data_IF_342578891344
#
_entry.id   IF_342578891344
#
_cell.length_a   1.000
_cell.length_b   1.000
_cell.length_c   1.000
_cell.angle_alpha   90.00
_cell.angle_beta   90.00
_cell.angle_gamma   90.00
#
_symmetry.space_group_name_H-M   'P 1'
#
loop_
_entity.id
_entity.type
_entity.pdbx_description
1 polymer ?
#
# COMPACT_ATOMS: atom_id res chain seq x y z
N UNK A 1 -7.50 -51.91 -13.58
CA UNK A 1 -8.27 -52.47 -12.91
C UNK A 1 -8.41 -53.59 -11.70
N UNK A 2 -8.62 -53.36 -10.44
CA UNK A 2 -8.13 -53.70 -9.26
C UNK A 2 -9.14 -53.21 -7.85
N UNK A 3 -10.69 -53.76 -7.89
CA UNK A 3 -11.71 -53.34 -7.08
C UNK A 3 -10.96 -53.60 -5.67
N UNK A 4 -11.15 -53.33 -4.29
CA UNK A 4 -11.61 -53.25 -3.38
C UNK A 4 -12.46 -52.63 -2.55
N UNK A 5 -13.39 -52.75 -2.53
CA UNK A 5 -14.79 -52.04 -1.67
C UNK A 5 -14.46 -51.96 -0.12
N UNK A 6 -14.79 -50.83 0.65
CA UNK A 6 -14.39 -50.74 1.80
C UNK A 6 -15.38 -49.68 2.45
N UNK A 7 -16.62 -49.76 2.53
CA UNK A 7 -17.86 -48.62 3.41
C UNK A 7 -17.42 -48.78 4.90
N UNK A 8 -16.89 -47.78 5.12
CA UNK A 8 -17.59 -47.04 6.33
C UNK A 8 -18.14 -45.93 6.58
N UNK A 9 -19.13 -46.48 7.72
CA UNK A 9 -20.74 -45.08 7.88
C UNK A 9 -19.99 -44.61 9.26
N UNK A 10 -19.92 -42.81 8.12
CA UNK A 10 -19.26 -41.79 9.51
C UNK A 10 -20.57 -40.94 10.19
N UNK A 11 -21.14 -41.67 11.25
CA UNK A 11 -21.87 -41.29 12.11
C UNK A 11 -21.65 -41.85 13.29
N UNK A 12 -20.42 -42.02 13.62
CA UNK A 12 -19.76 -41.93 15.40
C UNK A 12 -18.77 -41.27 15.45
N UNK A 13 -18.72 -39.80 15.65
CA UNK A 13 -17.19 -38.95 16.54
C UNK A 13 -17.82 -37.63 16.79
N UNK A 14 -18.63 -37.64 17.69
CA UNK A 14 -18.99 -36.72 18.56
C UNK A 14 -19.13 -37.00 19.85
N UNK A 15 -18.36 -35.96 20.36
CA UNK A 15 -18.01 -36.37 21.99
C UNK A 15 -16.44 -36.67 22.69
N UNK A 16 -15.95 -36.22 23.51
CA UNK A 16 -14.46 -36.42 23.66
C UNK A 16 -13.38 -36.00 22.69
N UNK A 17 -13.15 -34.67 22.90
CA UNK A 17 -11.59 -33.82 23.93
C UNK A 17 -12.17 -32.58 24.53
N UNK A 18 -13.07 -32.43 25.64
CA UNK A 18 -12.72 -30.88 26.29
C UNK A 18 -12.12 -31.58 27.49
N UNK A 19 -11.10 -30.50 27.72
CA UNK A 19 -10.12 -30.91 28.88
C UNK A 19 -8.04 -30.74 28.35
N UNK A 20 -7.94 -29.40 27.50
CA UNK A 20 -6.35 -28.80 28.01
C UNK A 20 -6.65 -27.72 28.52
N UNK A 21 -5.96 -27.87 29.88
CA UNK A 21 -5.14 -26.56 30.35
C UNK A 21 -5.12 -25.38 29.82
N UNK A 22 -6.06 -24.25 30.07
CA UNK A 22 -5.67 -22.76 30.28
C UNK A 22 -4.88 -22.75 31.13
N UNK A 23 -3.57 -22.24 31.17
CA UNK A 23 -2.60 -21.79 32.26
C UNK A 23 -2.85 -20.36 32.10
N UNK A 24 -3.45 -19.78 33.16
CA UNK A 24 -3.61 -18.47 33.46
C UNK A 24 -2.26 -17.59 33.25
N UNK A 25 -1.70 -17.03 32.42
CA UNK A 25 -1.00 -15.64 32.72
C UNK A 25 -1.80 -14.55 33.29
N UNK A 26 -1.62 -13.86 34.42
CA UNK A 26 -2.32 -12.78 35.07
C UNK A 26 -1.31 -11.89 34.51
N UNK A 27 -1.75 -10.58 33.33
CA UNK A 27 -1.19 -9.84 32.85
C UNK A 27 -2.07 -8.69 33.13
N UNK A 28 -2.17 -8.09 34.38
CA UNK A 28 -2.58 -6.56 34.61
C UNK A 28 -2.26 -6.00 33.80
N UNK A 29 -2.59 -5.14 32.52
CA UNK A 29 -2.40 -4.09 31.80
C UNK A 29 -3.37 -2.80 32.74
N UNK A 30 -2.14 -1.83 32.93
CA UNK A 30 -2.66 -0.46 33.57
C UNK A 30 -3.71 -0.32 32.71
N UNK A 31 -4.63 0.26 32.39
CA UNK A 31 -5.97 1.10 31.99
C UNK A 31 -5.72 2.65 31.45
N UNK A 32 -4.49 2.17 30.67
CA UNK A 32 -4.23 4.16 30.85
C UNK A 32 -5.01 4.85 30.07
N UNK A 33 -5.69 5.89 30.90
CA UNK A 33 -6.38 7.27 30.39
C UNK A 33 -6.45 7.07 29.05
N UNK A 34 -7.13 7.14 28.21
CA UNK A 34 -7.43 7.93 26.93
C UNK A 34 -7.22 9.36 27.00
N UNK A 35 -6.39 9.61 26.84
CA UNK A 35 -5.77 11.35 26.50
C UNK A 35 -6.26 11.31 24.93
N UNK A 36 -7.42 11.65 25.28
CA UNK A 36 -7.85 12.45 24.04
C UNK A 36 -7.15 13.73 23.70
N UNK A 37 -5.98 13.18 22.71
CA UNK A 37 -5.04 14.11 21.93
C UNK A 37 -6.16 15.90 21.34
N UNK A 38 -6.64 16.60 22.03
CA UNK A 38 -7.48 17.69 21.34
C UNK A 38 -6.09 18.64 20.27
N UNK A 39 -5.80 18.93 19.35
CA UNK A 39 -5.05 19.61 19.36
C UNK A 39 -5.45 21.14 19.23
N UNK A 40 -4.69 21.80 20.32
CA UNK A 40 -4.46 23.04 20.76
C UNK A 40 -4.05 23.88 19.69
N UNK A 41 -5.03 24.39 18.88
CA UNK A 41 -4.76 25.69 18.12
C UNK A 41 -4.57 27.01 18.82
N UNK A 42 -3.52 27.72 18.86
CA UNK A 42 -3.13 28.66 19.71
C UNK A 42 -2.95 29.77 18.34
N UNK A 43 -4.13 30.40 18.30
CA UNK A 43 -3.98 31.61 17.33
C UNK A 43 -3.18 32.61 17.47
N UNK A 44 -2.19 33.08 16.97
CA UNK A 44 -1.36 34.25 17.92
C UNK A 44 -2.17 35.58 17.49
N UNK A 45 -2.22 36.86 18.10
CA UNK A 45 -3.14 38.03 17.88
C UNK A 45 -2.22 38.35 16.96
N UNK A 46 -2.78 39.23 16.09
CA UNK A 46 -2.05 40.20 15.17
C UNK A 46 -1.88 41.72 15.79
N UNK A 47 -1.14 42.67 14.66
CA UNK A 47 -0.89 43.73 15.50
C UNK A 47 -2.01 44.63 14.40
N UNK A 48 -2.52 45.73 14.89
CA UNK A 48 -3.21 46.76 14.34
C UNK A 48 -2.37 47.17 13.36
N UNK A 49 -2.83 47.25 12.32
CA UNK A 49 -2.99 48.64 10.85
C UNK A 49 -3.96 48.25 9.40
N UNK A 50 -4.98 49.16 9.88
CA UNK A 50 -5.82 49.59 8.79
C UNK A 50 -5.09 49.30 7.06
N UNK A 51 -5.78 48.87 5.99
CA UNK A 51 -5.57 49.40 5.09
C UNK A 51 -6.81 48.30 4.05
N UNK A 52 -7.57 49.04 3.27
CA UNK A 52 -8.87 48.63 2.42
C UNK A 52 -8.29 47.76 1.66
N UNK A 53 -9.24 46.66 1.79
CA UNK A 53 -8.84 45.84 0.29
C UNK A 53 -10.08 44.83 0.45
N UNK A 54 -10.99 45.10 -0.69
CA UNK A 54 -12.29 44.61 -0.53
C UNK A 54 -11.96 42.91 -0.54
N UNK A 55 -12.29 42.00 0.43
CA UNK A 55 -12.70 40.81 0.72
C UNK A 55 -13.44 40.09 -0.21
N UNK A 56 -12.84 39.55 -1.61
CA UNK A 56 -13.87 38.23 -2.16
C UNK A 56 -14.18 37.28 -0.91
N UNK A 57 -15.33 37.28 -0.27
CA UNK A 57 -15.83 35.67 0.47
C UNK A 57 -15.99 34.55 -0.13
N UNK A 58 -14.77 33.94 -0.27
CA UNK A 58 -14.94 32.56 -0.23
C UNK A 58 -15.58 31.77 0.40
N UNK A 59 -16.82 32.37 0.69
CA UNK A 59 -18.29 30.82 1.07
C UNK A 59 -17.60 29.82 1.27
N UNK A 60 -16.77 29.37 1.98
CA UNK A 60 -16.65 27.83 1.93
C UNK A 60 -17.44 26.87 2.92
N UNK A 61 -19.19 26.87 2.07
CA UNK A 61 -19.72 26.05 3.07
C UNK A 61 -18.90 24.69 2.80
N UNK A 62 -19.18 24.36 4.15
CA UNK A 62 -18.86 22.71 4.56
C UNK A 62 -20.51 21.98 4.41
N UNK A 63 -20.15 21.62 3.34
CA UNK A 63 -21.46 20.85 2.98
C UNK A 63 -21.00 19.87 3.83
N UNK A 64 -22.01 19.22 4.78
CA UNK A 64 -22.08 18.11 5.44
C UNK A 64 -21.94 16.99 4.97
N UNK A 65 -20.75 16.19 5.16
CA UNK A 65 -20.57 14.97 4.80
C UNK A 65 -21.78 13.98 4.89
N UNK A 66 -22.11 13.11 3.71
CA UNK A 66 -22.90 12.13 3.75
C UNK A 66 -22.39 10.91 2.79
N UNK A 67 -22.80 9.64 2.79
CA UNK A 67 -22.66 8.59 2.12
C UNK A 67 -23.06 8.88 0.49
N UNK A 68 -23.67 9.59 0.15
CA UNK A 68 -24.18 9.95 -1.03
C UNK A 68 -23.49 11.04 -1.74
N UNK A 69 -23.10 12.02 -0.66
CA UNK A 69 -22.79 13.40 -1.25
C UNK A 69 -21.35 13.31 -2.42
N UNK A 70 -20.74 12.28 -2.30
CA UNK A 70 -19.39 12.13 -3.21
C UNK A 70 -19.94 11.90 -4.95
N UNK A 71 -21.19 11.61 -5.07
CA UNK A 71 -22.01 11.45 -6.40
C UNK A 71 -22.02 12.86 -7.15
N UNK A 72 -21.93 13.42 -6.06
CA UNK A 72 -22.78 15.35 -6.89
C UNK A 72 -20.90 15.60 -7.30
N UNK A 73 -19.61 14.96 -7.41
CA UNK A 73 -18.54 15.22 -7.66
C UNK A 73 -18.31 15.19 -9.31
N UNK A 74 -17.35 15.90 -9.73
CA UNK A 74 -17.28 15.35 -11.32
C UNK A 74 -15.70 14.31 -10.84
N UNK A 75 -16.47 13.05 -11.75
CA UNK A 75 -15.48 11.91 -11.46
C UNK A 75 -14.59 12.40 -13.29
N UNK A 76 -13.26 12.04 -13.00
CA UNK A 76 -12.57 12.88 -14.24
C UNK A 76 -12.23 11.48 -15.12
N UNK A 77 -11.80 10.60 -14.56
CA UNK A 77 -11.30 8.73 -15.22
C UNK A 77 -12.73 7.73 -15.43
N UNK A 78 -13.82 8.38 -15.60
CA UNK A 78 -14.73 7.30 -15.90
C UNK A 78 -14.60 6.95 -16.90
N UNK A 79 -14.83 5.44 -17.62
CA UNK A 79 -15.24 5.69 -19.23
C UNK A 79 -16.84 5.92 -19.34
N UNK A 80 -17.18 6.05 -20.64
CA UNK A 80 -18.18 6.40 -21.27
C UNK A 80 -18.59 5.08 -21.07
N UNK A 81 -19.76 4.65 -20.39
CA UNK A 81 -20.75 3.28 -20.80
C UNK A 81 -21.88 3.48 -21.74
N UNK A 82 -21.50 2.80 -22.53
CA UNK A 82 -22.68 3.13 -24.42
C UNK A 82 -24.31 2.53 -24.00
N UNK A 83 -24.11 1.93 -22.94
CA UNK A 83 -25.41 1.35 -22.03
C UNK A 83 -25.82 1.74 -20.99
N UNK A 84 -26.46 2.47 -20.76
CA UNK A 84 -27.03 2.69 -19.08
C UNK A 84 -27.81 1.64 -18.41
N UNK A 85 -29.25 1.24 -19.31
CA UNK A 85 -29.43 0.24 -18.37
C UNK A 85 -28.36 -1.83 -18.30
N UNK A 86 -27.61 -1.71 -19.28
CA UNK A 86 -27.03 -2.82 -18.99
C UNK A 86 -25.90 -2.51 -17.32
N UNK A 87 -25.23 -1.00 -17.38
CA UNK A 87 -24.41 -0.95 -16.46
C UNK A 87 -25.32 -0.86 -14.82
N UNK A 88 -26.74 -0.25 -15.39
CA UNK A 88 -27.61 -0.68 -13.98
C UNK A 88 -27.74 -2.06 -13.63
N UNK A 89 -28.17 -3.05 -14.21
CA UNK A 89 -28.53 -4.20 -14.27
C UNK A 89 -27.03 -5.17 -13.58
N UNK A 90 -25.58 -4.76 -13.80
CA UNK A 90 -24.39 -5.01 -13.50
C UNK A 90 -23.92 -4.13 -12.48
N UNK A 91 -24.36 -3.47 -11.65
CA UNK A 91 -24.69 -2.82 -10.58
C UNK A 91 -25.12 -3.55 -9.50
N UNK A 92 -26.51 -3.92 -10.00
CA UNK A 92 -27.39 -4.37 -9.13
C UNK A 92 -27.24 -5.95 -8.92
N UNK A 93 -26.15 -6.48 -9.67
CA UNK A 93 -25.70 -7.83 -9.37
C UNK A 93 -24.53 -7.71 -8.32
N UNK A 94 -23.53 -6.89 -8.53
CA UNK A 94 -22.46 -6.83 -7.80
C UNK A 94 -22.75 -6.39 -6.82
N UNK A 95 -24.09 -5.47 -6.13
CA UNK A 95 -24.71 -5.43 -5.07
C UNK A 95 -25.16 -6.46 -4.42
N UNK A 96 -25.71 -7.57 -5.01
CA UNK A 96 -26.13 -8.91 -4.47
C UNK A 96 -24.93 -9.45 -3.80
N UNK A 97 -23.64 -9.53 -3.86
CA UNK A 97 -22.79 -10.11 -3.65
C UNK A 97 -22.06 -9.64 -2.43
N UNK A 98 -21.59 -10.77 -1.40
CA UNK A 98 -21.28 -10.15 -0.08
C UNK A 98 -19.99 -9.60 -0.47
N UNK A 99 -19.75 -8.55 0.48
CA UNK A 99 -17.99 -7.84 0.42
C UNK A 99 -17.03 -9.01 0.49
N UNK A 100 -15.89 -8.86 -0.28
CA UNK A 100 -14.73 -9.40 -0.42
C UNK A 100 -13.68 -9.44 0.74
N UNK A 101 -13.82 -7.81 1.45
CA UNK A 101 -13.29 -7.99 2.55
C UNK A 101 -14.29 -7.58 3.69
N UNK A 102 -14.04 -7.69 4.47
CA UNK A 102 -14.90 -7.56 6.12
C UNK A 102 -14.66 -6.93 6.86
N UNK A 103 -15.42 -5.65 7.59
CA UNK A 103 -14.77 -4.25 8.06
C UNK A 103 -13.91 -4.77 9.10
N UNK A 104 -14.15 -5.87 9.45
CA UNK A 104 -12.67 -6.36 10.83
C UNK A 104 -11.40 -6.51 10.45
N UNK A 105 -11.32 -6.77 8.89
CA UNK A 105 -10.11 -7.19 8.22
C UNK A 105 -9.06 -5.58 8.17
N UNK A 106 -10.33 -5.16 7.21
CA UNK A 106 -10.30 -3.24 7.09
C UNK A 106 -9.79 -2.72 8.41
N UNK A 107 -10.65 -2.74 9.43
CA UNK A 107 -9.88 -2.02 10.64
C UNK A 107 -8.37 -2.57 11.19
N UNK A 108 -8.37 -4.13 10.88
CA UNK A 108 -6.96 -4.78 11.29
C UNK A 108 -5.64 -3.86 10.46
N UNK A 109 -6.11 -4.03 8.96
CA UNK A 109 -5.12 -2.99 8.00
C UNK A 109 -4.90 -1.85 8.54
N UNK A 110 -5.79 -1.14 8.88
CA UNK A 110 -5.66 0.15 9.86
C UNK A 110 -4.65 0.44 10.60
N UNK A 111 -5.12 -0.39 11.62
CA UNK A 111 -4.28 -0.76 12.95
C UNK A 111 -2.89 -0.95 12.04
N UNK A 112 -2.40 -1.97 11.57
CA UNK A 112 -1.20 -2.34 11.18
C UNK A 112 -0.25 -1.48 10.13
N UNK A 113 -1.32 -0.46 9.21
CA UNK A 113 -0.64 1.01 8.66
C UNK A 113 -0.39 2.25 9.64
N UNK A 114 -1.24 2.17 10.91
CA UNK A 114 -0.89 3.02 11.90
C UNK A 114 0.62 2.03 12.63
N UNK A 115 0.90 1.14 12.39
CA UNK A 115 2.14 0.82 13.17
C UNK A 115 3.31 0.90 12.68
N UNK A 116 3.04 1.70 10.85
CA UNK A 116 3.29 1.21 9.59
C UNK A 116 4.15 2.95 9.68
N UNK A 117 2.88 4.05 10.07
CA UNK A 117 3.34 5.22 10.41
C UNK A 117 3.93 5.88 11.75
N UNK A 118 4.33 4.57 12.74
CA UNK A 118 4.70 4.81 13.99
C UNK A 118 6.44 4.19 13.56
N UNK A 119 6.54 3.98 12.28
CA UNK A 119 8.17 2.88 12.32
C UNK A 119 8.03 1.96 13.07
N UNK A 120 6.97 1.09 13.53
CA UNK A 120 7.27 0.04 14.31
C UNK A 120 7.00 -1.16 13.09
N UNK A 121 6.62 -1.00 12.09
CA UNK A 121 6.75 -1.54 10.73
C UNK A 121 6.51 -1.44 9.68
N UNK A 122 7.14 -1.85 8.62
CA UNK A 122 7.30 -1.56 7.09
C UNK A 122 6.67 -2.01 6.13
N UNK A 123 5.27 -1.23 5.73
CA UNK A 123 5.00 -1.46 4.27
C UNK A 123 5.38 -1.97 3.17
N UNK A 124 5.44 -3.49 2.49
CA UNK A 124 5.94 -3.18 1.34
C UNK A 124 4.61 -3.76 0.60
N UNK A 125 4.50 -2.93 -0.80
CA UNK A 125 3.50 -3.15 -1.49
C UNK A 125 3.92 -3.41 -2.36
N UNK A 126 3.39 -4.77 -3.37
CA UNK A 126 3.68 -5.13 -4.66
C UNK A 126 2.80 -5.85 -5.72
N UNK A 127 3.01 -5.77 -6.37
CA UNK A 127 2.04 -6.58 -7.33
C UNK A 127 1.79 -6.07 -8.56
N UNK A 128 0.71 -6.69 -9.89
CA UNK A 128 1.04 -5.98 -11.30
C UNK A 128 0.32 -4.21 -11.12
N UNK A 129 0.77 -3.91 -12.48
CA UNK A 129 0.66 -2.45 -12.33
C UNK A 129 -0.51 -1.85 -11.79
N UNK A 130 -0.16 -1.07 -11.19
CA UNK A 130 -1.84 -1.00 -10.04
C UNK A 130 -1.02 0.73 -9.70
N UNK A 131 -2.17 1.35 -8.94
CA UNK A 131 -1.89 2.97 -9.42
C UNK A 131 -0.94 3.68 -7.98
N UNK A 132 -0.49 4.36 -8.10
CA UNK A 132 0.60 5.23 -7.32
C UNK A 132 0.10 5.84 -6.12
N UNK A 133 1.24 5.32 -5.32
CA UNK A 133 0.69 5.89 -3.51
C UNK A 133 2.13 7.11 -3.45
N UNK A 134 2.12 8.08 -2.25
CA UNK A 134 2.96 9.07 -2.43
C UNK A 134 4.43 8.73 -2.27
N UNK A 135 4.92 7.93 -2.05
CA UNK A 135 6.13 6.70 -1.93
C UNK A 135 6.32 5.91 -3.65
N UNK A 136 6.31 5.87 -4.32
CA UNK A 136 6.34 5.44 -5.46
C UNK A 136 7.79 5.17 -6.49
N UNK A 137 8.86 4.50 -6.72
CA UNK A 137 9.95 4.82 -6.95
C UNK A 137 9.63 4.12 -8.88
N UNK A 138 8.66 4.23 -9.09
CA UNK A 138 8.22 3.12 -10.38
C UNK A 138 8.14 4.22 -11.31
N UNK A 139 6.61 5.08 -10.72
CA UNK A 139 5.98 5.63 -12.28
C UNK A 139 6.68 6.72 -12.44
N UNK A 140 7.78 7.42 -11.76
CA UNK A 140 8.05 9.17 -12.16
C UNK A 140 9.83 8.52 -13.06
N UNK A 141 9.88 7.13 -12.84
CA UNK A 141 11.32 6.66 -13.76
C UNK A 141 10.86 6.07 -15.14
N UNK A 142 10.00 6.24 -15.31
CA UNK A 142 9.35 5.64 -16.65
C UNK A 142 10.11 6.18 -18.20
N UNK A 143 10.88 5.58 -19.23
CA UNK A 143 11.21 6.25 -20.18
C UNK A 143 10.82 5.53 -21.42
N UNK A 144 11.12 5.91 -22.75
CA UNK A 144 10.95 5.45 -23.82
C UNK A 144 11.60 4.66 -24.64
N UNK A 145 11.94 3.53 -25.03
CA UNK A 145 12.75 2.87 -25.40
C UNK A 145 12.98 3.15 -27.15
N UNK A 146 13.96 2.95 -27.35
CA UNK A 146 14.43 3.12 -29.24
C UNK A 146 13.20 2.01 -30.14
N UNK A 147 13.18 1.19 -29.46
CA UNK A 147 12.07 0.12 -29.73
C UNK A 147 10.63 0.46 -29.67
N UNK A 148 10.33 1.77 -29.10
CA UNK A 148 9.03 2.29 -29.08
C UNK A 148 8.19 1.89 -27.46
N UNK A 149 8.85 0.72 -26.96
CA UNK A 149 8.34 -0.13 -25.50
C UNK A 149 8.50 1.38 -24.32
N UNK A 150 7.55 1.03 -23.52
CA UNK A 150 8.41 1.66 -22.24
C UNK A 150 8.54 0.56 -21.20
N UNK A 151 9.99 1.55 -20.60
CA UNK A 151 10.72 0.99 -19.50
C UNK A 151 11.17 1.77 -18.50
N UNK A 152 11.79 1.16 -17.80
CA UNK A 152 12.23 1.57 -16.14
C UNK A 152 13.73 1.40 -15.91
N UNK A 153 14.50 2.17 -15.98
CA UNK A 153 16.22 1.88 -15.74
C UNK A 153 15.89 1.55 -14.04
N UNK A 154 16.43 0.27 -14.03
CA UNK A 154 16.23 -0.62 -12.23
C UNK A 154 17.27 0.35 -11.56
N UNK A 155 18.10 1.09 -12.36
CA UNK A 155 19.15 1.52 -11.87
C UNK A 155 18.79 2.99 -10.99
N UNK A 156 17.64 3.75 -11.91
CA UNK A 156 17.15 4.71 -11.19
C UNK A 156 15.98 4.37 -10.06
N UNK A 157 15.36 3.44 -10.45
CA UNK A 157 14.54 3.11 -8.93
C UNK A 157 15.02 2.47 -8.23
N UNK A 158 16.47 1.90 -8.02
CA UNK A 158 17.31 1.72 -7.08
C UNK A 158 17.38 2.95 -6.28
N UNK A 159 18.13 4.20 -7.40
CA UNK A 159 18.62 5.54 -6.70
C UNK A 159 17.27 6.28 -6.17
N UNK A 160 16.39 5.75 -6.36
CA UNK A 160 15.02 6.44 -5.64
C UNK A 160 14.47 5.66 -4.32
N UNK A 161 14.64 4.54 -4.30
CA UNK A 161 14.74 3.99 -2.95
C UNK A 161 15.77 4.45 -2.21
N UNK A 162 16.80 4.37 -2.65
CA UNK A 162 18.06 5.21 -1.66
C UNK A 162 17.90 6.82 -1.00
N UNK A 163 17.57 7.18 -2.06
CA UNK A 163 16.93 9.02 -1.75
C UNK A 163 15.92 8.94 -0.82
N UNK A 164 14.67 7.69 -0.98
CA UNK A 164 13.90 7.93 0.09
C UNK A 164 13.89 7.63 1.65
N UNK A 165 14.75 6.74 1.38
CA UNK A 165 15.40 6.19 3.03
C UNK A 165 16.23 7.81 3.93
N UNK A 166 16.97 8.08 2.82
CA UNK A 166 17.84 9.41 2.79
C UNK A 166 17.19 10.11 3.26
N UNK A 167 16.21 10.68 2.88
CA UNK A 167 15.79 11.82 3.21
C UNK A 167 14.88 11.68 4.48
N UNK A 168 13.98 10.71 4.58
CA UNK A 168 13.53 10.58 5.82
C UNK A 168 14.55 10.47 7.44
N UNK A 169 15.80 9.88 7.33
CA UNK A 169 16.99 10.15 7.76
C UNK A 169 17.32 11.39 8.57
N UNK A 170 17.16 12.20 7.81
CA UNK A 170 17.63 13.56 7.56
C UNK A 170 16.28 14.35 8.34
N UNK A 171 15.22 13.68 7.81
CA UNK A 171 14.42 14.67 8.56
C UNK A 171 14.08 14.54 9.66
N UNK A 172 14.25 13.22 10.54
CA UNK A 172 14.36 12.54 11.35
C UNK A 172 12.79 11.80 11.34
N UNK A 173 11.90 11.14 10.48
CA UNK A 173 10.86 10.89 9.98
C UNK A 173 10.83 9.34 9.66
N UNK A 174 9.41 8.57 9.33
CA UNK A 174 9.76 7.55 9.41
C UNK A 174 9.69 6.93 7.71
N UNK A 175 10.20 6.16 7.10
CA UNK A 175 10.18 5.37 6.08
C UNK A 175 9.00 4.75 6.34
N UNK A 176 7.64 4.56 5.77
CA UNK A 176 6.70 3.93 6.50
C UNK A 176 6.48 2.75 5.26
N UNK A 177 7.02 2.79 4.62
CA UNK A 177 6.63 1.85 3.07
C UNK A 177 7.39 1.84 2.05
N UNK A 178 7.72 0.76 0.90
CA UNK A 178 7.74 1.31 -0.46
C UNK A 178 6.79 0.39 -1.37
N UNK A 179 6.18 1.09 -2.49
CA UNK A 179 5.41 0.43 -3.27
C UNK A 179 5.95 0.16 -4.59
N UNK A 180 5.88 -0.96 -5.25
CA UNK A 180 6.35 -1.62 -6.30
C UNK A 180 5.84 -2.15 -7.67
N UNK A 181 5.83 -1.64 -8.77
CA UNK A 181 5.43 -3.02 -9.82
C UNK A 181 5.94 -3.88 -10.17
N UNK A 182 5.67 -4.95 -9.86
CA UNK A 182 6.59 -6.58 -9.85
C UNK A 182 5.90 -7.41 -10.22
N UNK A 183 6.59 -8.42 -11.15
CA UNK A 183 5.73 -9.68 -11.21
C UNK A 183 6.80 -11.45 -10.97
N UNK A 184 6.63 -12.58 -10.52
CA UNK A 184 6.87 -13.44 -10.19
C UNK A 184 7.36 -14.05 -11.73
N UNK A 185 7.17 -13.31 -12.81
CA UNK A 185 7.45 -14.04 -14.21
C UNK A 185 8.45 -13.40 -14.63
N UNK A 186 9.22 -14.58 -15.51
CA UNK A 186 10.22 -14.13 -16.13
C UNK A 186 10.60 -13.30 -17.23
N UNK A 187 10.44 -11.70 -16.88
CA UNK A 187 9.93 -11.14 -18.07
C UNK A 187 10.98 -9.83 -18.18
N UNK A 188 11.55 -9.48 -18.90
CA UNK A 188 12.22 -8.22 -19.52
C UNK A 188 11.44 -6.61 -19.81
N UNK A 189 10.81 -6.52 -18.86
CA UNK A 189 9.91 -5.24 -19.04
C UNK A 189 10.98 -3.98 -18.70
N UNK A 190 11.74 -3.96 -17.52
CA UNK A 190 12.64 -2.53 -17.18
C UNK A 190 13.83 -3.03 -17.05
N UNK A 191 14.92 -2.36 -18.06
CA UNK A 191 16.38 -2.49 -18.28
C UNK A 191 16.93 -2.11 -16.97
N UNK A 192 18.31 -2.90 -16.90
CA UNK A 192 19.12 -3.38 -15.63
C UNK A 192 19.22 -4.17 -14.86
N UNK A 193 19.19 -3.80 -13.33
CA UNK A 193 19.90 -5.27 -12.69
C UNK A 193 20.83 -6.33 -12.57
N UNK A 194 20.86 -7.24 -11.88
CA UNK A 194 22.36 -7.96 -11.98
C UNK A 194 21.94 -9.01 -13.03
N UNK A 195 20.74 -8.82 -13.95
CA UNK A 195 20.83 -10.10 -15.08
C UNK A 195 20.99 -9.63 -16.41
N UNK A 196 21.47 -7.86 -16.05
CA UNK A 196 21.68 -7.06 -17.48
C UNK A 196 20.61 -7.02 -18.64
N UNK A 197 19.41 -6.67 -17.95
CA UNK A 197 18.19 -6.80 -19.27
C UNK A 197 18.50 -5.34 -19.61
N UNK A 198 18.40 -5.61 -20.95
CA UNK A 198 18.98 -4.61 -22.41
C UNK A 198 17.93 -3.57 -23.07
N UNK A 199 17.82 -2.81 -24.07
CA UNK A 199 17.17 -2.51 -24.74
C UNK A 199 16.53 -3.37 -25.50
N UNK A 200 17.60 -4.26 -26.19
CA UNK A 200 17.03 -5.41 -27.16
C UNK A 200 16.57 -6.33 -26.57
N UNK A 201 16.54 -6.76 -25.14
CA UNK A 201 15.65 -7.97 -24.67
C UNK A 201 14.24 -7.60 -24.51
N UNK A 202 13.83 -5.79 -24.54
CA UNK A 202 12.24 -5.65 -24.03
C UNK A 202 11.68 -6.48 -24.91
N UNK A 203 11.79 -6.96 -26.32
CA UNK A 203 10.59 -7.46 -27.41
C UNK A 203 10.35 -8.66 -26.74
N UNK A 204 11.59 -9.43 -26.09
CA UNK A 204 11.36 -10.97 -26.02
C UNK A 204 10.30 -11.36 -24.80
N UNK A 205 9.73 -10.90 -23.75
CA UNK A 205 9.28 -11.01 -22.74
C UNK A 205 8.75 -9.78 -22.25
N UNK A 206 8.25 -9.20 -23.29
CA UNK A 206 6.96 -7.74 -22.27
C UNK A 206 5.73 -8.24 -22.88
N UNK A 207 5.07 -8.34 -21.65
CA UNK A 207 4.00 -8.92 -21.38
C UNK A 207 2.79 -8.41 -20.57
N UNK A 208 3.22 -7.27 -20.27
CA UNK A 208 2.27 -5.54 -19.51
C UNK A 208 1.45 -5.22 -20.50
N UNK A 209 0.60 -4.83 -20.37
CA UNK A 209 -0.36 -4.11 -21.55
C UNK A 209 -0.28 -2.17 -21.07
N UNK A 210 0.38 -2.11 -19.48
CA UNK A 210 0.32 -0.61 -19.22
C UNK A 210 1.65 -0.52 -18.68
N UNK A 211 2.52 -0.36 -17.45
CA UNK A 211 3.73 0.07 -17.35
C UNK A 211 4.48 -0.87 -17.06
N UNK A 212 5.90 -1.02 -17.11
CA UNK A 212 6.90 -2.12 -17.27
C UNK A 212 7.41 -2.75 -15.77
N UNK A 213 6.91 -3.57 -15.18
CA UNK A 213 6.97 -4.57 -14.03
C UNK A 213 8.72 -5.13 -13.74
N UNK A 214 8.98 -4.94 -12.49
CA UNK A 214 9.91 -5.42 -12.26
C UNK A 214 9.76 -6.78 -12.26
N UNK A 215 11.23 -7.88 -12.91
CA UNK A 215 10.79 -8.97 -13.21
C UNK A 215 11.73 -9.63 -11.50
N UNK A 216 11.44 -10.71 -11.53
CA UNK A 216 11.57 -11.81 -9.63
C UNK A 216 13.27 -11.58 -9.45
N UNK A 217 13.72 -11.30 -10.30
CA UNK A 217 15.46 -11.10 -9.69
C UNK A 217 15.71 -9.70 -9.71
N UNK A 218 15.26 -8.70 -10.31
CA UNK A 218 15.38 -7.08 -9.90
C UNK A 218 13.79 -6.56 -9.19
N UNK A 219 12.85 -7.71 -8.37
CA UNK A 219 12.42 -7.62 -7.11
C UNK A 219 13.12 -8.20 -6.24
N UNK A 220 13.61 -9.05 -6.13
CA UNK A 220 15.01 -9.64 -4.84
C UNK A 220 15.72 -8.57 -4.53
N UNK A 221 16.28 -8.56 -5.69
CA UNK A 221 17.78 -7.54 -5.05
C UNK A 221 16.93 -5.84 -4.60
N UNK A 222 15.88 -5.86 -5.16
CA UNK A 222 15.85 -4.14 -4.03
C UNK A 222 15.32 -4.64 -2.98
N UNK A 223 14.50 -5.87 -2.24
CA UNK A 223 14.26 -6.27 -1.66
C UNK A 223 15.43 -6.38 0.12
N UNK A 224 16.56 -7.11 -1.00
CA UNK A 224 18.00 -7.03 0.32
C UNK A 224 18.49 -5.91 0.51
N UNK A 225 18.04 -4.54 -0.66
CA UNK A 225 18.70 -3.17 -0.28
C UNK A 225 17.68 -2.84 0.79
N UNK A 226 16.57 -2.75 0.38
CA UNK A 226 15.42 -1.96 1.24
C UNK A 226 15.39 -2.85 2.93
N UNK A 227 15.75 -4.21 3.30
CA UNK A 227 16.35 -4.77 4.32
C UNK A 227 17.43 -4.35 4.92
N UNK A 228 18.42 -3.91 4.39
CA UNK A 228 19.70 -3.27 4.67
C UNK A 228 19.55 -2.47 5.29
N UNK A 229 18.76 -1.32 4.85
CA UNK A 229 18.57 0.12 5.22
C UNK A 229 17.82 0.18 6.37
N UNK A 230 16.56 -0.96 6.10
CA UNK A 230 15.94 -1.39 7.92
C UNK A 230 16.52 -1.50 8.49
N UNK A 231 17.61 -2.61 8.72
CA UNK A 231 18.68 -2.97 10.04
C UNK A 231 19.23 -1.83 10.33
N UNK A 232 20.08 -0.95 9.18
CA UNK A 232 21.14 -0.16 9.61
C UNK A 232 20.23 0.71 10.47
N UNK A 233 19.19 1.45 10.57
CA UNK A 233 18.38 1.90 11.00
C UNK A 233 18.18 1.64 12.60
N UNK A 234 17.72 0.29 12.37
CA UNK A 234 16.93 -0.27 14.05
C UNK A 234 18.47 -0.33 14.61
N UNK A 235 19.63 -1.13 14.08
CA UNK A 235 20.60 -1.28 14.83
C UNK A 235 21.36 0.82 15.50
N UNK A 236 21.09 1.65 14.76
CA UNK A 236 21.48 2.81 15.07
C UNK A 236 20.70 3.04 16.44
N UNK A 237 19.64 2.64 16.05
CA UNK A 237 18.45 3.47 17.31
C UNK A 237 18.47 2.77 18.70
N UNK A 238 19.06 1.13 18.37
CA UNK A 238 19.61 0.41 19.71
C UNK A 238 20.94 0.83 20.44
N UNK A 239 21.42 1.45 19.38
CA UNK A 239 22.97 2.17 19.91
C UNK A 239 22.50 3.42 21.23
N UNK A 240 21.74 4.42 20.57
CA UNK A 240 21.69 5.20 20.70
C UNK A 240 20.49 5.52 22.60
N UNK A 241 19.92 4.39 22.38
CA UNK A 241 19.42 4.07 23.73
C UNK A 241 20.17 3.29 24.64
N UNK A 242 21.19 2.85 24.41
CA UNK A 242 22.49 2.36 25.37
C UNK A 242 23.55 3.49 25.82
N UNK A 243 23.52 4.71 25.38
CA UNK A 243 23.79 5.87 26.05
C UNK A 243 23.41 6.33 27.14
#
# INVERSE_FOLDING_TARGET
MALMNGSMNLSSIKTTIFNHRQTSFSSAVPRTTSLRISAVQTDPKPPTSSTVTKSVEVNVSKSKWTPESWKKQKALQQPEYPDLAELEAVLDTIESFPPIVFAGEARLLEERLGQAAMGEAFLLQGGDCAESFKDDPMHGNTIKAPCGLKTRPFDSIMAEVKAFFDVHEQEGSHPGGVHLEMTGQNVTECIGGSRTVTFDDLSSRYHTHCDPRLNASQSLELSFIIAERLRKRRIKSQQAFSV
#
